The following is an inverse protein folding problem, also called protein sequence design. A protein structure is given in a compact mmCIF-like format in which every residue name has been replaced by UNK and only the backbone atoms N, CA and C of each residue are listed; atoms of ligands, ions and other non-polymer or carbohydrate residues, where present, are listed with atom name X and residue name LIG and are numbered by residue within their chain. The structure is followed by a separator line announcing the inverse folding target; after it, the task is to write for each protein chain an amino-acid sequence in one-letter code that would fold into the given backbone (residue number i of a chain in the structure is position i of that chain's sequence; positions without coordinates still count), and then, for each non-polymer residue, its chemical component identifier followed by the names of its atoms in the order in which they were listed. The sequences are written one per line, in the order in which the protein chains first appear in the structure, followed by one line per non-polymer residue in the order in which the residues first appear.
data_IF_311064950775
#
_entry.id   IF_311064950775
#
_cell.length_a   1.000
_cell.length_b   1.000
_cell.length_c   1.000
_cell.angle_alpha   90.00
_cell.angle_beta   90.00
_cell.angle_gamma   90.00
#
_symmetry.space_group_name_H-M   'P 1'
#
loop_
_entity.id
_entity.type
_entity.pdbx_description
1 polymer ?
#
# COMPACT_ATOMS: atom_id res chain seq x y z
N UNK A 1 2.54 -1.31 25.56
CA UNK A 1 1.08 -1.22 25.00
C UNK A 1 1.00 -2.74 24.17
N UNK A 2 0.04 -3.34 24.15
CA UNK A 2 0.26 -4.91 23.73
C UNK A 2 -0.22 -4.32 21.84
N UNK A 3 1.07 -4.90 21.47
CA UNK A 3 1.86 -5.15 19.43
C UNK A 3 0.46 -5.90 19.15
N UNK A 4 -0.66 -5.58 18.84
CA UNK A 4 -1.11 -6.48 17.72
C UNK A 4 -0.12 -5.80 16.75
N UNK A 5 0.47 -7.25 15.97
CA UNK A 5 1.34 -7.19 14.86
C UNK A 5 1.57 -6.40 14.48
N UNK A 6 1.25 -5.21 14.48
CA UNK A 6 0.92 -4.10 13.14
C UNK A 6 0.55 -4.46 11.71
N UNK A 7 0.53 -3.76 10.60
CA UNK A 7 -0.18 -3.02 9.60
C UNK A 7 1.47 -3.75 8.83
N UNK A 8 1.81 -4.39 7.90
CA UNK A 8 2.52 -4.94 7.09
C UNK A 8 1.94 -4.66 5.19
N UNK A 9 2.75 -4.90 4.74
CA UNK A 9 2.48 -4.36 3.46
C UNK A 9 2.54 -5.57 2.53
N UNK A 10 1.56 -5.71 1.74
CA UNK A 10 1.89 -6.75 0.82
C UNK A 10 3.23 -7.17 0.33
N UNK A 11 3.61 -8.67 0.25
CA UNK A 11 5.13 -8.70 -0.35
C UNK A 11 5.62 -8.40 -1.52
N UNK A 12 4.19 -9.00 -2.28
CA UNK A 12 4.55 -8.84 -3.46
C UNK A 12 4.27 -7.62 -4.37
N UNK A 13 3.89 -6.53 -3.52
CA UNK A 13 3.63 -5.20 -3.75
C UNK A 13 5.51 -4.48 -3.35
N UNK A 14 5.73 -4.36 -1.82
CA UNK A 14 6.75 -4.38 -1.90
C UNK A 14 8.14 -4.27 -2.59
N UNK A 15 7.78 -6.29 -3.27
CA UNK A 15 8.93 -6.62 -4.24
C UNK A 15 9.38 -6.27 -5.23
N UNK A 16 7.56 -5.34 -5.58
CA UNK A 16 7.62 -4.60 -7.39
C UNK A 16 8.08 -2.97 -7.38
N UNK A 17 8.91 -2.52 -6.70
CA UNK A 17 9.81 -1.64 -6.38
C UNK A 17 11.11 -1.85 -7.14
N UNK A 18 11.59 -1.02 -7.53
CA UNK A 18 13.19 -1.11 -8.26
C UNK A 18 14.06 -0.54 -6.79
N UNK A 19 15.19 -1.30 -6.46
CA UNK A 19 15.79 -1.13 -5.59
C UNK A 19 16.26 0.51 -5.50
N UNK A 20 16.56 1.06 -7.14
CA UNK A 20 17.00 2.03 -6.73
C UNK A 20 15.84 3.16 -6.76
N UNK A 21 15.04 3.13 -6.22
CA UNK A 21 13.84 3.83 -6.17
C UNK A 21 13.50 4.40 -4.70
N UNK A 22 14.16 5.28 -4.20
CA UNK A 22 14.16 6.41 -3.35
C UNK A 22 12.75 6.08 -2.13
N UNK A 23 11.74 5.58 -3.04
CA UNK A 23 10.35 5.42 -2.24
C UNK A 23 10.37 4.60 -2.05
N UNK A 24 11.47 3.20 -1.63
CA UNK A 24 11.66 2.17 -1.26
C UNK A 24 11.63 1.74 0.11
N UNK A 25 13.08 2.43 0.58
CA UNK A 25 13.32 2.95 1.89
C UNK A 25 12.39 4.05 2.25
N UNK A 26 12.10 4.82 1.72
CA UNK A 26 11.19 5.83 2.23
C UNK A 26 9.46 5.18 2.33
N UNK A 27 8.99 3.94 1.86
CA UNK A 27 8.19 3.64 2.64
C UNK A 27 8.18 2.50 3.22
N UNK A 28 9.07 1.92 3.67
CA UNK A 28 9.24 0.70 3.74
C UNK A 28 10.30 0.79 4.99
N UNK A 29 9.97 -0.39 6.32
CA UNK A 29 11.14 -0.05 7.30
C UNK A 29 10.79 -1.25 7.11
N UNK A 30 12.63 -2.11 6.62
CA UNK A 30 12.84 -3.25 6.17
C UNK A 30 14.15 -3.72 7.01
N UNK A 31 14.32 -4.94 7.88
CA UNK A 31 16.08 -5.40 8.15
C UNK A 31 16.01 -4.88 9.74
N UNK A 32 17.22 -4.72 10.29
CA UNK A 32 17.05 -5.01 11.78
C UNK A 32 17.03 -3.49 12.28
N UNK A 33 15.88 -3.88 13.31
CA UNK A 33 15.26 -2.70 14.26
C UNK A 33 16.56 -2.81 15.61
N UNK A 34 16.97 -1.66 15.47
CA UNK A 34 18.17 -1.34 16.84
C UNK A 34 17.51 -0.78 17.79
N UNK A 35 17.83 -0.60 18.79
CA UNK A 35 18.15 -0.13 19.99
C UNK A 35 19.14 1.13 19.69
N UNK A 36 18.62 2.42 19.24
CA UNK A 36 19.22 4.00 19.35
C UNK A 36 20.24 4.04 20.87
N UNK A 37 20.09 3.14 21.96
CA UNK A 37 21.23 3.62 22.79
C UNK A 37 22.62 2.71 22.94
N UNK A 38 22.57 1.27 22.07
CA UNK A 38 22.92 0.24 22.49
C UNK A 38 23.60 -0.06 21.02
N UNK A 39 22.79 0.45 20.02
CA UNK A 39 23.17 -0.36 18.55
C UNK A 39 22.95 -1.48 18.34
N UNK A 40 22.58 -2.31 19.36
CA UNK A 40 21.86 -3.87 19.37
C UNK A 40 20.61 -4.09 18.82
N UNK A 41 20.37 -5.22 18.30
CA UNK A 41 18.90 -5.88 17.73
C UNK A 41 17.89 -5.91 18.65
N UNK A 42 16.95 -5.26 18.77
CA UNK A 42 15.89 -5.28 19.59
C UNK A 42 15.59 -6.95 20.11
N UNK A 43 14.57 -7.57 20.25
CA UNK A 43 14.12 -8.75 20.65
C UNK A 43 13.33 -8.89 21.04
N UNK A 44 12.18 -9.58 20.21
CA UNK A 44 10.93 -9.09 19.90
C UNK A 44 10.12 -10.54 21.67
N UNK A 45 9.02 -9.94 21.45
CA UNK A 45 8.33 -11.27 22.71
C UNK A 45 8.72 -12.32 23.07
N UNK A 46 8.70 -13.01 21.74
CA UNK A 46 8.98 -14.56 21.85
C UNK A 46 11.00 -14.76 21.36
N UNK A 47 11.39 -13.89 22.12
CA UNK A 47 12.87 -13.99 22.36
C UNK A 47 13.45 -14.09 21.38
N UNK A 48 13.39 -13.81 19.97
CA UNK A 48 13.86 -13.72 18.31
C UNK A 48 14.33 -12.09 18.10
N UNK A 49 15.17 -11.99 16.85
CA UNK A 49 15.84 -10.59 16.81
C UNK A 49 14.65 -9.93 16.01
N UNK A 50 14.26 -8.92 16.14
CA UNK A 50 13.48 -8.15 15.41
C UNK A 50 14.11 -7.69 13.92
N UNK A 51 13.91 -8.91 13.34
CA UNK A 51 14.63 -8.18 12.03
C UNK A 51 13.13 -7.94 10.80
N UNK A 52 12.91 -6.91 10.73
CA UNK A 52 11.66 -6.96 9.53
C UNK A 52 12.16 -7.55 7.98
N UNK A 53 11.32 -8.45 7.89
CA UNK A 53 11.30 -9.32 6.32
C UNK A 53 10.06 -8.71 5.36
N UNK A 54 10.47 -8.84 4.14
CA UNK A 54 9.40 -8.37 3.34
C UNK A 54 8.42 -9.67 3.00
N UNK A 55 8.88 -11.16 3.46
CA UNK A 55 7.56 -12.13 3.33
C UNK A 55 7.01 -12.44 4.54
N UNK A 56 5.52 -12.62 4.50
CA UNK A 56 5.09 -12.96 5.81
C UNK A 56 4.16 -14.05 5.51
N UNK A 57 4.94 -14.81 6.72
CA UNK A 57 4.97 -16.26 6.57
C UNK A 57 3.39 -16.56 7.76
N UNK A 58 2.47 -17.21 7.09
CA UNK A 58 1.45 -17.34 8.22
C UNK A 58 1.88 -19.02 9.08
N UNK A 59 2.29 -19.21 10.08
CA UNK A 59 2.95 -20.46 11.02
C UNK A 59 1.64 -20.69 11.61
N UNK A 60 0.90 -20.56 12.55
CA UNK A 60 0.06 -20.91 13.19
C UNK A 60 -1.36 -20.90 13.54
N UNK A 61 -2.06 -21.53 14.11
CA UNK A 61 -3.34 -21.28 13.94
C UNK A 61 -4.39 -21.51 12.58
N UNK A 62 -3.69 -21.61 12.10
CA UNK A 62 -4.55 -21.76 10.50
C UNK A 62 -5.79 -22.55 10.10
N UNK A 63 -6.38 -21.53 10.11
CA UNK A 63 -7.76 -21.63 9.82
C UNK A 63 -8.34 -22.36 8.26
N UNK A 64 -9.43 -22.70 8.28
CA UNK A 64 -9.66 -23.40 6.82
C UNK A 64 -10.05 -23.01 5.64
N UNK A 65 -9.38 -20.89 6.18
CA UNK A 65 -9.49 -20.16 5.08
C UNK A 65 -7.80 -19.97 4.54
N UNK A 66 -7.06 -20.73 5.14
CA UNK A 66 -5.79 -20.53 5.18
C UNK A 66 -5.37 -19.16 6.14
N UNK A 67 -6.24 -18.44 6.92
CA UNK A 67 -5.42 -17.28 7.72
C UNK A 67 -5.13 -18.02 9.19
N UNK A 68 -3.75 -17.65 9.62
CA UNK A 68 -3.28 -17.81 11.03
C UNK A 68 -2.41 -16.63 11.26
N UNK A 69 -1.74 -17.20 12.54
CA UNK A 69 -0.85 -16.14 12.86
C UNK A 69 0.75 -15.77 12.43
N UNK A 70 0.96 -15.05 12.31
CA UNK A 70 2.41 -14.21 11.47
C UNK A 70 3.27 -13.89 12.78
N UNK A 71 4.49 -13.94 12.78
CA UNK A 71 5.52 -13.62 13.51
C UNK A 71 5.98 -11.98 13.57
N UNK A 72 6.14 -11.19 14.64
CA UNK A 72 6.60 -10.15 15.03
C UNK A 72 7.43 -9.51 13.86
N UNK A 73 8.61 -9.87 13.64
CA UNK A 73 9.40 -9.78 12.56
C UNK A 73 9.12 -9.87 10.99
N UNK A 74 8.08 -10.64 10.20
CA UNK A 74 7.18 -11.08 9.20
C UNK A 74 6.79 -9.43 8.51
N UNK A 75 6.88 -9.23 8.04
CA UNK A 75 6.49 -8.52 6.67
C UNK A 75 7.06 -6.95 6.78
N UNK A 76 7.09 -6.21 5.87
CA UNK A 76 7.52 -4.68 5.40
C UNK A 76 6.47 -3.66 6.12
N UNK A 77 7.10 -2.91 7.26
CA UNK A 77 6.35 -1.64 8.12
C UNK A 77 6.37 -0.62 7.08
N UNK A 78 5.11 0.35 7.81
CA UNK A 78 5.23 1.28 7.15
C UNK A 78 5.99 2.48 7.53
N UNK A 79 7.13 3.09 6.62
CA UNK A 79 7.69 4.22 6.96
C UNK A 79 7.70 5.73 6.91
N UNK A 80 6.89 5.37 5.76
CA UNK A 80 5.95 7.16 5.43
C UNK A 80 5.49 7.93 6.08
N UNK A 81 5.11 7.60 7.33
CA UNK A 81 4.69 9.05 8.36
C UNK A 81 5.67 8.59 9.47
N UNK A 82 6.98 9.23 9.67
CA UNK A 82 7.53 8.79 10.44
C UNK A 82 7.72 9.52 11.83
N UNK A 83 7.78 8.55 13.01
CA UNK A 83 7.79 9.41 14.55
C UNK A 83 8.78 10.17 14.79
N UNK A 84 8.29 11.62 15.24
CA UNK A 84 9.73 12.18 15.80
C UNK A 84 10.07 11.23 16.88
N UNK A 85 11.40 11.72 17.25
CA UNK A 85 12.20 10.99 18.42
C UNK A 85 11.83 11.18 19.46
N UNK A 86 11.44 10.37 20.40
CA UNK A 86 10.60 10.55 21.88
C UNK A 86 9.33 11.55 21.84
N UNK A 87 8.44 11.13 20.65
CA UNK A 87 7.03 11.37 20.85
C UNK A 87 6.09 10.55 21.14
N UNK A 88 4.97 11.10 22.01
CA UNK A 88 4.32 10.37 22.81
C UNK A 88 3.07 9.97 21.96
N UNK A 89 2.74 11.15 21.12
CA UNK A 89 1.64 10.92 19.61
C UNK A 89 2.21 11.16 18.41
N UNK A 90 1.43 11.26 17.46
CA UNK A 90 1.91 11.30 16.15
C UNK A 90 1.57 13.14 16.02
N UNK A 91 2.06 13.83 15.26
CA UNK A 91 1.55 15.26 14.96
C UNK A 91 1.80 15.40 13.14
N UNK A 92 2.22 14.20 12.81
CA UNK A 92 2.02 14.47 11.03
C UNK A 92 0.73 15.22 10.41
N UNK A 93 1.24 16.21 9.97
CA UNK A 93 -0.02 16.44 8.82
C UNK A 93 -0.21 15.18 7.57
N UNK A 94 -1.56 14.80 7.70
CA UNK A 94 -1.94 13.86 6.49
C UNK A 94 -2.27 14.44 5.28
N UNK A 95 -1.24 14.36 3.88
CA UNK A 95 -1.77 14.46 2.84
C UNK A 95 -2.89 14.15 2.31
N UNK A 96 -3.84 14.63 2.19
CA UNK A 96 -5.40 14.36 1.14
C UNK A 96 -5.30 14.49 0.16
N UNK A 97 -4.46 15.43 -0.44
CA UNK A 97 -4.40 15.81 -1.53
C UNK A 97 -2.86 16.20 -1.60
N UNK A 98 -2.46 15.94 -2.99
CA UNK A 98 -1.15 16.76 -3.26
C UNK A 98 -0.91 16.90 -4.92
N UNK A 99 -0.16 17.84 -5.19
CA UNK A 99 0.10 17.43 -6.62
C UNK A 99 0.90 16.15 -7.47
N UNK A 100 1.62 15.62 -6.90
CA UNK A 100 1.53 14.43 -7.73
C UNK A 100 0.41 13.10 -7.78
N UNK A 101 -0.42 13.17 -7.33
CA UNK A 101 -2.00 12.90 -7.46
C UNK A 101 -2.96 13.26 -8.69
N UNK A 102 -2.75 14.62 -8.65
CA UNK A 102 -3.05 15.58 -9.45
C UNK A 102 -2.41 15.28 -10.65
N UNK A 103 -1.26 15.18 -10.41
CA UNK A 103 -0.08 14.90 -11.89
C UNK A 103 -0.47 13.41 -12.67
N UNK A 104 -0.58 12.43 -11.66
CA UNK A 104 -1.08 11.13 -12.08
C UNK A 104 -2.49 10.56 -12.69
N UNK A 105 -3.22 11.34 -11.72
CA UNK A 105 -5.20 11.78 -12.59
C UNK A 105 -4.60 12.44 -13.54
N UNK A 106 -4.18 12.91 -14.00
CA UNK A 106 -4.16 14.23 -15.47
C UNK A 106 -3.85 13.15 -16.55
N UNK A 107 -2.20 12.51 -16.27
CA UNK A 107 -1.69 11.65 -17.07
C UNK A 107 -2.83 10.15 -17.10
N UNK A 108 -3.70 9.61 -16.14
CA UNK A 108 -4.45 8.57 -16.48
C UNK A 108 -5.72 9.07 -17.29
N UNK A 109 -6.03 10.52 -17.25
CA UNK A 109 -7.16 10.85 -18.05
C UNK A 109 -6.64 11.21 -19.56
N UNK A 110 -5.32 11.56 -19.86
CA UNK A 110 -4.85 11.79 -20.97
C UNK A 110 -4.99 10.47 -22.23
N UNK A 111 -4.03 9.41 -21.43
CA UNK A 111 -3.91 8.39 -21.94
C UNK A 111 -5.60 7.43 -22.19
N UNK A 112 -6.45 7.31 -21.04
CA UNK A 112 -8.01 6.82 -21.44
C UNK A 112 -8.52 7.59 -22.67
N UNK A 113 -8.67 9.15 -22.71
CA UNK A 113 -9.08 9.59 -23.69
C UNK A 113 -8.30 9.43 -25.24
N UNK A 114 -7.25 8.88 -25.10
CA UNK A 114 -6.14 8.58 -26.74
C UNK A 114 -5.36 10.23 -26.65
N UNK A 115 -5.27 11.08 -25.97
CA UNK A 115 -4.97 12.39 -26.06
C UNK A 115 -3.10 12.04 -26.14
N UNK A 116 -2.56 13.22 -26.18
CA UNK A 116 -1.28 13.44 -26.25
C UNK A 116 -0.28 12.11 -25.00
N UNK A 117 0.41 11.31 -25.60
CA UNK A 117 0.95 10.48 -24.50
C UNK A 117 2.25 11.59 -24.29
N UNK A 118 2.68 12.05 -25.20
CA UNK A 118 3.75 12.80 -24.83
C UNK A 118 4.12 13.58 -23.50
N UNK A 119 2.65 14.00 -23.43
CA UNK A 119 2.19 15.11 -22.14
C UNK A 119 1.97 13.86 -20.99
N UNK A 120 1.19 13.17 -20.63
CA UNK A 120 0.86 11.84 -20.20
C UNK A 120 2.09 11.44 -19.62
N UNK A 121 3.41 11.26 -20.71
CA UNK A 121 4.93 10.71 -20.11
C UNK A 121 5.62 11.74 -19.22
N UNK A 122 5.66 13.07 -19.30
CA UNK A 122 6.21 14.14 -19.27
C UNK A 122 5.65 14.23 -17.33
N UNK A 123 4.60 14.18 -17.40
CA UNK A 123 3.56 14.36 -16.05
C UNK A 123 4.16 13.05 -14.83
N UNK A 124 4.18 11.84 -15.57
CA UNK A 124 4.96 10.50 -14.73
C UNK A 124 6.38 10.83 -14.59
N UNK A 125 7.20 11.19 -15.22
CA UNK A 125 8.24 11.29 -15.18
C UNK A 125 8.53 12.51 -14.57
N UNK A 126 8.55 13.68 -14.03
CA UNK A 126 8.02 14.70 -13.45
C UNK A 126 8.30 14.06 -12.00
N UNK A 127 7.66 12.61 -11.60
CA UNK A 127 7.64 12.25 -10.04
C UNK A 127 8.90 11.38 -10.15
N UNK A 128 9.23 10.55 -11.23
CA UNK A 128 10.10 9.19 -11.28
C UNK A 128 11.22 10.53 -11.15
N UNK A 129 11.56 11.52 -11.86
CA UNK A 129 12.74 11.95 -11.44
C UNK A 129 13.15 12.52 -10.44
N UNK A 130 12.31 12.99 -9.08
CA UNK A 130 12.51 12.98 -8.22
C UNK A 130 12.64 11.52 -7.14
N UNK A 131 12.76 10.44 -7.60
CA UNK A 131 12.90 9.02 -6.87
C UNK A 131 14.32 8.51 -7.42
N UNK A 132 14.67 8.56 -8.67
CA UNK A 132 15.31 8.14 -9.34
C UNK A 132 16.52 9.11 -9.87
N UNK A 133 17.78 8.51 -9.41
CA UNK A 133 18.94 9.45 -10.16
C UNK A 133 19.28 9.23 -10.92
N UNK A 134 19.42 7.96 -11.73
CA UNK A 134 19.23 7.54 -13.47
C UNK A 134 18.35 7.48 -13.82
N UNK A 135 18.71 8.64 -14.89
CA UNK A 135 17.67 8.70 -16.22
C UNK A 135 17.28 7.75 -16.97
N UNK A 136 17.65 6.99 -16.50
CA UNK A 136 17.69 5.42 -17.81
C UNK A 136 16.55 4.87 -16.95
N UNK A 137 15.85 5.19 -15.69
CA UNK A 137 14.69 5.19 -15.21
C UNK A 137 13.44 5.70 -15.88
N UNK A 138 13.56 6.58 -16.71
CA UNK A 138 12.20 7.98 -17.24
C UNK A 138 11.71 7.26 -17.88
N UNK A 139 10.70 7.34 -18.36
CA UNK A 139 9.96 6.47 -19.13
C UNK A 139 10.07 7.17 -20.06
N UNK A 140 9.99 6.50 -21.51
CA UNK A 140 9.43 7.08 -23.15
C UNK A 140 8.64 6.85 -23.58
N UNK A 141 7.47 6.37 -22.96
CA UNK A 141 5.90 6.49 -23.04
C UNK A 141 5.54 5.94 -22.10
N UNK A 142 4.03 6.56 -21.82
CA UNK A 142 2.99 5.20 -20.24
C UNK A 142 1.89 4.58 -21.10
N UNK A 143 2.17 3.65 -21.04
CA UNK A 143 0.11 3.10 -20.69
C UNK A 143 -0.41 3.32 -19.40
N UNK A 144 -1.77 2.99 -19.33
CA UNK A 144 -2.66 2.86 -18.12
C UNK A 144 -2.10 2.17 -17.00
N UNK A 145 -0.84 0.78 -17.55
CA UNK A 145 -0.68 -0.21 -16.57
C UNK A 145 0.75 0.43 -16.10
N UNK A 146 1.63 1.41 -16.79
CA UNK A 146 2.41 2.25 -15.98
C UNK A 146 2.08 3.34 -15.29
N UNK A 147 1.10 3.97 -15.53
CA UNK A 147 0.66 4.94 -14.39
C UNK A 147 -0.32 4.26 -13.42
N UNK A 148 -1.21 3.06 -13.51
CA UNK A 148 -1.96 2.41 -12.47
C UNK A 148 -0.40 1.89 -11.33
N UNK A 149 0.99 1.40 -12.03
CA UNK A 149 1.54 0.93 -11.14
C UNK A 149 2.29 2.20 -10.10
N UNK A 150 2.82 3.53 -10.87
CA UNK A 150 3.27 4.54 -10.36
C UNK A 150 2.53 5.50 -9.49
N UNK A 151 1.05 4.66 -9.53
CA UNK A 151 -0.14 5.39 -8.42
C UNK A 151 0.02 4.46 -7.22
N UNK A 152 0.34 3.22 -7.36
CA UNK A 152 0.78 2.14 -6.39
C UNK A 152 2.07 2.54 -6.10
N UNK A 153 3.04 3.02 -6.18
CA UNK A 153 4.60 3.13 -5.84
C UNK A 153 4.44 4.64 -4.94
N UNK A 154 3.71 5.57 -5.77
CA UNK A 154 3.84 6.75 -5.55
C UNK A 154 3.06 7.30 -4.22
N UNK A 155 1.80 6.67 -4.07
CA UNK A 155 0.45 6.80 -3.22
C UNK A 155 0.90 5.41 -2.19
N UNK A 156 1.67 4.83 -1.77
CA UNK A 156 1.78 3.58 -1.22
C UNK A 156 1.39 4.46 0.43
N UNK A 157 0.47 3.91 1.08
CA UNK A 157 0.27 4.27 2.48
C UNK A 157 -0.63 5.86 2.36
N UNK A 158 -1.02 5.77 1.04
CA UNK A 158 -2.28 7.02 1.28
C UNK A 158 -3.83 7.21 1.31
N UNK A 159 -3.79 5.29 1.08
CA UNK A 159 -5.23 5.33 1.07
C UNK A 159 -5.70 5.09 -0.08
N UNK A 160 -5.29 5.45 -1.75
CA UNK A 160 -5.79 5.05 -2.82
C UNK A 160 -6.10 3.72 -3.40
N UNK A 161 -4.98 2.89 -2.66
CA UNK A 161 -4.96 1.57 -3.13
C UNK A 161 -6.25 0.70 -3.45
N UNK A 162 -7.51 1.15 -2.70
CA UNK A 162 -8.99 0.41 -3.20
C UNK A 162 -9.27 1.11 -4.06
N UNK A 163 -9.61 2.13 -4.23
CA UNK A 163 -10.29 3.45 -5.07
C UNK A 163 -9.39 3.07 -6.74
N UNK A 164 -8.32 2.98 -7.01
CA UNK A 164 -7.20 2.68 -7.88
C UNK A 164 -7.35 1.38 -8.36
N UNK A 165 -7.54 0.28 -7.69
CA UNK A 165 -8.14 -0.98 -7.80
C UNK A 165 -9.39 -0.88 -8.70
N UNK A 166 -10.29 -0.63 -7.93
CA UNK A 166 -11.51 -0.82 -8.44
C UNK A 166 -11.71 0.16 -9.89
N UNK A 167 -10.88 1.54 -10.17
CA UNK A 167 -11.21 1.95 -11.36
C UNK A 167 -10.51 1.60 -12.42
N UNK A 168 -9.10 0.42 -12.23
CA UNK A 168 -8.45 -0.26 -13.02
C UNK A 168 -8.86 -2.09 -13.04
N UNK A 169 -10.02 -1.98 -12.13
CA UNK A 169 -10.52 -3.52 -12.67
C UNK A 169 -10.00 -4.68 -12.22
N UNK A 170 -8.95 -4.45 -10.93
CA UNK A 170 -8.25 -5.43 -10.25
C UNK A 170 -8.51 -5.68 -9.16
N UNK A 171 -9.47 -4.96 -8.53
CA UNK A 171 -9.27 -5.45 -6.85
C UNK A 171 -10.66 -6.41 -6.78
N UNK A 172 -11.44 -6.71 -7.47
CA UNK A 172 -12.05 -8.14 -7.22
C UNK A 172 -10.78 -9.48 -7.72
N UNK A 173 -9.55 -9.60 -8.21
CA UNK A 173 -8.64 -10.29 -8.74
C UNK A 173 -8.70 -11.10 -7.58
N UNK A 174 -8.16 -12.55 -7.90
CA UNK A 174 -7.08 -13.29 -6.72
C UNK A 174 -5.93 -12.79 -6.21
N UNK A 175 -5.84 -12.89 -5.44
CA UNK A 175 -4.21 -12.25 -4.69
C UNK A 175 -3.47 -13.58 -4.11
N UNK A 176 -1.99 -14.55 -5.50
CA UNK A 176 -1.50 -15.11 -4.56
C UNK A 176 -1.34 -15.16 -3.55
N UNK A 177 -1.53 -16.13 -2.73
CA UNK A 177 -0.61 -16.24 -1.48
C UNK A 177 -1.29 -15.84 0.21
N UNK A 178 -3.08 -15.45 -0.60
CA UNK A 178 -3.37 -14.64 0.44
C UNK A 178 -5.35 -14.79 0.40
N UNK A 179 -5.59 -14.58 -0.82
CA UNK A 179 -7.15 -14.74 -1.41
C UNK A 179 -6.76 -15.54 -2.91
N UNK A 180 -6.43 -16.72 -2.79
CA UNK A 180 -6.97 -17.79 -3.82
C UNK A 180 -7.86 -17.45 -5.07
N UNK A 181 -9.32 -16.89 -4.35
CA UNK A 181 -10.33 -16.68 -5.33
C UNK A 181 -10.97 -15.26 -5.65
N UNK A 182 -11.39 -14.91 -6.81
CA UNK A 182 -11.78 -13.96 -6.98
C UNK A 182 -13.18 -13.33 -6.25
N UNK A 183 -13.20 -12.22 -6.21
CA UNK A 183 -13.97 -11.74 -5.20
C UNK A 183 -15.64 -11.64 -5.79
N UNK A 184 -16.77 -11.93 -5.49
CA UNK A 184 -17.89 -11.43 -5.99
C UNK A 184 -18.06 -9.83 -5.88
N UNK A 185 -18.59 -9.33 -7.10
CA UNK A 185 -19.07 -8.18 -7.26
C UNK A 185 -19.53 -7.34 -6.18
N UNK A 186 -20.19 -7.83 -5.71
CA UNK A 186 -21.19 -6.62 -4.83
C UNK A 186 -20.02 -6.21 -3.43
N UNK A 187 -18.93 -6.92 -3.46
CA UNK A 187 -17.69 -6.13 -2.61
C UNK A 187 -17.03 -4.82 -3.11
N UNK A 188 -17.53 -5.17 -4.48
CA UNK A 188 -17.23 -3.32 -4.57
C UNK A 188 -17.91 -2.01 -4.04
N UNK A 189 -18.21 -2.30 -3.30
CA UNK A 189 -19.69 -1.36 -2.69
C UNK A 189 -19.10 -2.16 -1.09
N UNK A 190 -19.06 -0.84 0.25
CA UNK A 190 -19.08 -1.72 1.35
C UNK A 190 -20.90 -1.88 2.09
N UNK A 191 -21.04 -2.58 2.70
CA UNK A 191 -22.59 -2.75 3.47
C UNK A 191 -22.90 -1.09 4.35
N UNK A 192 -24.33 -1.49 3.64
CA UNK A 192 -24.63 0.30 4.81
C UNK A 192 -24.67 -0.35 6.47
N UNK A 193 -24.35 0.29 6.99
CA UNK A 193 -23.77 -0.38 8.97
C UNK A 193 -25.34 -0.67 8.80
N UNK A 194 -25.57 -1.99 9.77
CA UNK A 194 -26.65 -2.38 10.11
C UNK A 194 -27.63 -1.21 11.13
N UNK A 195 -26.38 -0.75 11.67
CA UNK A 195 -27.26 0.30 12.82
C UNK A 195 -27.98 1.48 12.19
N UNK A 196 -27.72 1.62 10.71
CA UNK A 196 -28.10 2.94 10.12
C UNK A 196 -29.13 1.89 9.62
N UNK A 197 -29.35 0.84 8.91
CA UNK A 197 -30.65 0.16 8.23
C UNK A 197 -32.16 0.09 9.68
N UNK A 198 -31.51 -0.40 10.76
CA UNK A 198 -32.32 -0.62 11.57
C UNK A 198 -32.86 1.35 12.20
N UNK A 199 -32.22 2.28 11.84
CA UNK A 199 -32.80 3.36 12.38
C UNK A 199 -33.30 4.16 11.36
N UNK A 200 -33.28 3.62 9.92
CA UNK A 200 -34.43 4.01 8.88
C UNK A 200 -34.37 3.03 8.11
N UNK A 201 -36.09 2.91 8.14
CA UNK A 201 -36.46 1.97 7.07
C UNK A 201 -36.52 2.05 6.03
N UNK A 202 -36.39 3.73 5.25
CA UNK A 202 -36.10 3.93 3.90
C UNK A 202 -34.88 3.69 3.27
N UNK A 203 -33.88 3.34 4.19
CA UNK A 203 -32.64 2.54 3.71
C UNK A 203 -32.70 0.94 2.83
N UNK A 204 -32.30 1.10 1.85
CA UNK A 204 -32.29 -0.43 1.75
C UNK A 204 -30.81 -0.72 0.91
N UNK A 205 -30.45 -2.22 1.56
CA UNK A 205 -28.88 -2.25 1.68
C UNK A 205 -28.57 -2.07 0.28
N UNK A 206 -27.25 -2.61 0.05
CA UNK A 206 -26.52 -2.31 -1.35
C UNK A 206 -26.31 -4.30 -1.46
N UNK A 207 -26.80 -4.57 -3.56
CA UNK A 207 -27.00 -5.74 -3.49
C UNK A 207 -26.25 -6.20 -3.00
N UNK A 208 -26.55 -7.69 -2.93
CA UNK A 208 -25.54 -9.05 -2.68
C UNK A 208 -25.19 -9.19 -0.70
N UNK A 209 -25.34 -8.00 -0.17
CA UNK A 209 -25.07 -7.99 1.39
C UNK A 209 -26.39 -8.50 2.09
#
# INVERSE_FOLDING_TARGET
GSANNGIAAHADFVKSFDPADKRYAGSFIIGPQLDPSTGEVLITAHGRPLIHTIDITIKYAIDADGWGQTEQEDGARCNKWEYKKGATAMENDYAIFRLADVYLMKAEAIVRMGGDNAEATELVNAIRERVFVDPAKLKTSVTLDDIYLERRWELAWEGWGRMDMIRFGTFLDPIPGWRANALPEFRLLFPIPQTALDANPNLTQNPGY
#
